data_IF_342987227593
#
_entry.id   IF_342987227593
#
_cell.length_a   1.000
_cell.length_b   1.000
_cell.length_c   1.000
_cell.angle_alpha   90.00
_cell.angle_beta   90.00
_cell.angle_gamma   90.00
#
_symmetry.space_group_name_H-M   'P 1'
#
loop_
_entity.id
_entity.type
_entity.pdbx_description
1 polymer ?
#
# COMPACT_ATOMS: atom_id res chain seq x y z
N UNK A 1 8.49 -1.36 -6.68
CA UNK A 1 8.03 -3.08 -5.98
C UNK A 1 9.51 -3.16 -5.35
N UNK A 2 10.59 -2.61 -5.56
CA UNK A 2 11.99 -3.02 -4.61
C UNK A 2 11.79 -2.26 -3.52
N UNK A 3 11.28 -1.22 -3.20
CA UNK A 3 11.11 -0.30 -2.09
C UNK A 3 10.37 -1.00 -1.05
N UNK A 4 8.97 -1.70 -1.47
CA UNK A 4 7.87 -2.15 -0.36
C UNK A 4 8.79 -3.80 -0.28
N UNK A 5 9.40 -4.51 -1.22
CA UNK A 5 10.18 -6.12 -0.54
C UNK A 5 11.70 -5.45 0.14
N UNK A 6 12.12 -4.52 -0.18
CA UNK A 6 12.74 -3.98 1.08
C UNK A 6 12.12 -3.53 2.34
N UNK A 7 11.04 -3.01 2.64
CA UNK A 7 11.04 -2.30 3.86
C UNK A 7 9.84 -4.03 4.16
N UNK A 8 9.45 -5.16 3.44
CA UNK A 8 9.37 -5.72 3.88
C UNK A 8 9.92 -6.68 4.20
N UNK A 9 11.22 -7.15 3.64
CA UNK A 9 12.50 -7.74 4.17
C UNK A 9 12.89 -7.17 5.05
N UNK A 10 13.22 -5.74 5.42
CA UNK A 10 13.32 -4.59 6.76
C UNK A 10 12.59 -5.58 7.83
N UNK A 11 11.07 -5.85 7.86
CA UNK A 11 10.14 -6.34 9.10
C UNK A 11 10.19 -7.85 8.94
N UNK A 12 10.00 -8.56 8.22
CA UNK A 12 10.02 -10.31 7.86
C UNK A 12 11.31 -11.27 8.07
N UNK A 13 12.40 -10.57 7.14
CA UNK A 13 13.29 -10.87 7.11
C UNK A 13 12.86 -11.72 5.42
N UNK A 14 14.37 -11.89 4.96
CA UNK A 14 14.16 -12.18 3.27
C UNK A 14 13.91 -14.16 3.45
N UNK A 15 14.02 -14.81 4.45
CA UNK A 15 13.42 -16.37 4.49
C UNK A 15 12.08 -15.79 4.63
N UNK A 16 11.50 -15.70 5.87
CA UNK A 16 10.26 -15.51 5.80
C UNK A 16 9.23 -14.77 4.78
N UNK A 17 9.87 -13.75 4.09
CA UNK A 17 9.12 -13.20 3.00
C UNK A 17 8.82 -13.98 2.09
N UNK A 18 10.00 -14.79 1.64
CA UNK A 18 9.97 -15.90 0.84
C UNK A 18 9.20 -16.56 0.91
N UNK A 19 8.42 -17.01 1.86
CA UNK A 19 8.07 -18.45 1.99
C UNK A 19 6.50 -17.87 1.74
N UNK A 20 6.36 -16.65 2.21
CA UNK A 20 5.01 -15.76 1.98
C UNK A 20 4.31 -15.88 0.75
N UNK A 21 5.31 -15.51 -0.29
CA UNK A 21 5.43 -15.33 -1.46
C UNK A 21 5.10 -16.51 -2.07
N UNK A 22 5.83 -17.75 -2.04
CA UNK A 22 5.37 -19.27 -2.70
C UNK A 22 4.32 -18.99 -1.78
N UNK A 23 3.59 -19.27 -0.69
CA UNK A 23 2.26 -19.87 -0.62
C UNK A 23 1.23 -18.79 -1.44
N UNK A 24 1.81 -17.86 -2.26
CA UNK A 24 0.89 -17.02 -2.82
C UNK A 24 0.85 -17.26 -4.38
N UNK A 25 2.16 -18.21 -4.81
CA UNK A 25 2.43 -18.12 -6.42
C UNK A 25 3.52 -18.26 -6.70
N UNK A 26 4.25 -17.61 -6.01
CA UNK A 26 5.58 -17.55 -6.37
C UNK A 26 6.52 -18.61 -6.44
N UNK A 27 7.68 -18.76 -7.52
CA UNK A 27 8.73 -19.84 -7.36
C UNK A 27 9.41 -20.44 -6.28
N UNK A 28 9.28 -21.47 -5.67
CA UNK A 28 9.81 -21.94 -4.82
C UNK A 28 11.68 -21.87 -4.83
N UNK A 29 12.02 -21.82 -6.26
CA UNK A 29 13.79 -22.02 -6.06
C UNK A 29 14.08 -20.94 -6.96
N UNK A 30 13.69 -19.84 -6.82
CA UNK A 30 14.31 -18.12 -6.69
C UNK A 30 13.89 -17.76 -5.79
N UNK A 31 15.36 -16.64 -5.80
CA UNK A 31 15.41 -15.67 -4.54
C UNK A 31 14.50 -14.47 -4.87
N UNK A 32 14.42 -13.50 -3.46
CA UNK A 32 13.44 -12.64 -3.35
C UNK A 32 13.65 -11.69 -4.79
N UNK A 33 15.38 -11.12 -5.12
CA UNK A 33 15.53 -10.83 -6.26
C UNK A 33 14.95 -11.19 -7.30
N UNK A 34 15.20 -12.18 -7.83
CA UNK A 34 14.73 -12.74 -9.05
C UNK A 34 13.46 -12.95 -9.56
N UNK A 35 12.57 -12.86 -7.99
CA UNK A 35 11.03 -12.82 -7.81
C UNK A 35 10.23 -11.59 -8.07
N UNK A 36 11.43 -10.58 -7.53
CA UNK A 36 10.46 -9.28 -7.70
C UNK A 36 11.03 -8.19 -8.92
N UNK A 37 11.65 -9.29 -10.41
CA UNK A 37 11.19 -8.34 -11.56
C UNK A 37 10.38 -9.64 -12.48
N UNK A 38 9.69 -10.17 -12.22
CA UNK A 38 8.52 -11.27 -12.46
C UNK A 38 7.45 -10.64 -12.72
N UNK A 39 6.84 -10.21 -14.19
CA UNK A 39 5.46 -9.88 -14.38
C UNK A 39 4.05 -10.24 -13.68
N UNK A 40 4.52 -11.36 -13.54
CA UNK A 40 3.19 -12.93 -12.87
C UNK A 40 3.25 -11.97 -11.41
N UNK A 41 5.03 -11.63 -10.36
CA UNK A 41 4.60 -11.23 -9.49
C UNK A 41 4.08 -9.61 -8.62
N UNK A 42 2.80 -9.48 -9.30
CA UNK A 42 2.23 -8.58 -9.05
C UNK A 42 1.83 -7.98 -7.78
N UNK A 43 2.30 -6.64 -7.29
CA UNK A 43 2.11 -5.75 -6.27
C UNK A 43 1.08 -6.90 -5.74
N UNK A 44 -0.36 -7.16 -5.99
CA UNK A 44 -1.01 -7.94 -5.50
C UNK A 44 -0.09 -9.38 -4.53
N UNK A 45 0.18 -10.05 -5.04
CA UNK A 45 0.59 -10.90 -4.46
C UNK A 45 1.59 -10.91 -3.35
N UNK A 46 2.29 -9.75 -3.24
CA UNK A 46 3.29 -9.41 -2.16
C UNK A 46 2.23 -8.64 -1.09
N UNK A 47 0.76 -7.60 -1.00
CA UNK A 47 0.11 -7.03 -0.42
C UNK A 47 -0.62 -8.67 -0.02
N UNK A 48 -1.12 -9.35 -0.67
CA UNK A 48 -1.86 -10.73 -0.10
C UNK A 48 -0.83 -11.45 0.80
N UNK A 49 0.27 -11.50 0.50
CA UNK A 49 1.18 -12.23 1.30
C UNK A 49 1.48 -12.17 2.74
N UNK A 50 1.17 -10.40 2.51
CA UNK A 50 0.94 -9.87 3.96
C UNK A 50 -0.07 -9.81 4.63
N UNK A 51 -1.59 -10.26 4.21
CA UNK A 51 -2.89 -10.87 4.80
C UNK A 51 -3.04 -11.15 6.59
N UNK A 52 -1.92 -11.99 6.71
CA UNK A 52 -1.63 -12.96 7.93
C UNK A 52 -1.01 -11.82 8.97
N UNK A 53 0.25 -10.91 8.74
CA UNK A 53 0.67 -10.44 9.53
C UNK A 53 0.30 -9.10 10.48
N UNK A 54 -0.19 -9.58 11.66
CA UNK A 54 -0.43 -8.56 12.82
C UNK A 54 0.41 -6.99 12.87
N UNK A 55 1.37 -7.00 12.12
CA UNK A 55 2.34 -5.81 12.39
C UNK A 55 1.67 -5.01 10.99
N UNK A 56 1.37 -5.56 9.81
CA UNK A 56 1.15 -5.27 8.96
C UNK A 56 -0.27 -4.63 9.03
N UNK A 57 -0.83 -5.67 9.10
CA UNK A 57 -2.03 -5.27 9.50
C UNK A 57 -2.53 -4.03 10.34
N UNK A 58 -1.81 -3.89 11.44
CA UNK A 58 -2.22 -2.88 12.54
C UNK A 58 -1.65 -1.24 12.23
N UNK A 59 -0.59 -1.49 11.09
CA UNK A 59 0.18 -0.33 10.34
C UNK A 59 -0.51 0.01 8.86
N UNK A 60 -1.45 -0.65 8.65
CA UNK A 60 -2.32 -0.75 7.41
C UNK A 60 -3.56 -0.15 7.70
N UNK A 61 -4.20 -0.67 8.99
CA UNK A 61 -6.06 -0.23 9.87
C UNK A 61 -5.75 1.60 10.15
N UNK A 62 -3.78 1.69 10.60
CA UNK A 62 -3.75 3.17 11.32
C UNK A 62 -3.45 4.07 9.75
N UNK A 63 -3.61 4.00 8.88
CA UNK A 63 -2.33 4.74 7.51
C UNK A 63 -4.20 4.36 6.64
N UNK A 64 -4.74 3.53 6.92
CA UNK A 64 -6.58 3.97 6.70
C UNK A 64 -7.14 4.75 7.02
N UNK A 65 -6.94 5.00 8.89
CA UNK A 65 -7.52 6.15 9.53
C UNK A 65 -6.79 7.32 9.40
N UNK A 66 -6.03 7.72 9.01
CA UNK A 66 -5.57 8.84 8.65
C UNK A 66 -5.93 9.23 7.61
N UNK A 67 -5.94 8.49 6.52
CA UNK A 67 -6.58 8.30 4.73
C UNK A 67 -8.31 8.94 5.09
N UNK A 68 -8.98 8.23 5.81
CA UNK A 68 -10.35 8.34 5.49
C UNK A 68 -10.63 10.12 6.80
N UNK A 69 -10.02 9.93 7.60
CA UNK A 69 -9.43 11.64 8.03
C UNK A 69 -9.28 12.47 7.55
N UNK A 70 -8.11 12.44 6.42
CA UNK A 70 -7.82 13.50 5.76
C UNK A 70 -9.05 13.79 4.58
N UNK A 71 -9.73 12.54 4.29
CA UNK A 71 -10.62 12.45 3.59
C UNK A 71 -11.74 13.50 3.12
N UNK A 72 -12.30 13.23 4.52
CA UNK A 72 -13.24 13.86 4.82
C UNK A 72 -12.97 15.57 5.51
N UNK A 73 -11.56 15.55 5.53
CA UNK A 73 -11.04 17.15 6.12
C UNK A 73 -10.99 17.82 4.39
N UNK A 74 -10.59 17.41 3.11
CA UNK A 74 -10.26 17.67 2.21
C UNK A 74 -11.70 17.31 1.11
N UNK A 75 -13.00 16.73 1.64
CA UNK A 75 -14.57 16.40 1.12
C UNK A 75 -14.00 15.82 -0.42
N UNK A 76 -12.99 14.55 0.05
CA UNK A 76 -12.55 13.62 -2.05
C UNK A 76 -12.43 12.48 -1.41
N UNK A 77 -13.17 11.72 -2.19
CA UNK A 77 -13.30 10.14 -2.00
C UNK A 77 -14.55 9.63 -1.07
N UNK A 78 -14.71 8.52 -0.77
CA UNK A 78 -15.71 7.70 -0.04
C UNK A 78 -14.87 7.33 1.45
N UNK A 79 -14.64 8.71 1.86
CA UNK A 79 -14.20 7.75 3.54
C UNK A 79 -15.23 7.01 4.16
N UNK A 80 -16.52 7.32 4.05
CA UNK A 80 -17.37 6.51 4.64
C UNK A 80 -16.90 4.64 4.64
N UNK A 81 -16.76 4.29 2.77
CA UNK A 81 -16.21 3.27 2.78
C UNK A 81 -15.00 3.06 3.08
N UNK A 82 -14.21 3.49 3.42
CA UNK A 82 -12.82 3.62 4.32
C UNK A 82 -13.47 2.86 5.71
N UNK A 83 -14.77 4.07 6.25
CA UNK A 83 -14.55 3.51 7.90
C UNK A 83 -15.31 2.21 7.43
N UNK A 84 -15.90 1.52 6.76
CA UNK A 84 -16.83 0.71 6.83
C UNK A 84 -15.64 -0.34 6.66
N UNK A 85 -14.69 -0.75 5.86
CA UNK A 85 -13.24 -1.45 5.48
C UNK A 85 -12.73 -1.25 7.15
N UNK A 86 -12.55 -0.41 7.82
CA UNK A 86 -11.99 -0.54 9.32
C UNK A 86 -12.63 -0.81 10.37
N UNK A 87 -14.20 -1.44 9.80
CA UNK A 87 -14.71 -1.94 10.97
C UNK A 87 -15.27 -3.31 10.83
N UNK A 88 -14.88 -3.88 10.07
CA UNK A 88 -15.23 -5.14 9.36
C UNK A 88 -14.30 -6.06 10.65
N UNK A 89 -15.42 -7.13 11.29
CA UNK A 89 -14.26 -7.74 12.17
C UNK A 89 -13.36 -9.18 11.40
N UNK A 90 -13.22 -8.99 10.03
CA UNK A 90 -12.11 -9.70 9.26
C UNK A 90 -10.85 -8.83 9.05
N UNK A 91 -9.86 -9.05 10.26
CA UNK A 91 -8.68 -8.61 10.37
C UNK A 91 -7.88 -8.21 8.89
N UNK A 92 -7.70 -9.52 8.32
CA UNK A 92 -7.21 -9.85 7.11
C UNK A 92 -8.23 -9.56 5.88
N UNK A 93 -8.94 -9.30 5.79
CA UNK A 93 -9.76 -8.67 4.71
C UNK A 93 -9.67 -7.00 4.95
N UNK A 94 -9.17 -6.38 5.48
CA UNK A 94 -9.02 -5.06 5.13
C UNK A 94 -7.82 -5.13 4.15
N UNK A 95 -7.00 -6.43 3.73
CA UNK A 95 -6.21 -6.26 2.49
C UNK A 95 -6.95 -6.32 1.37
N UNK A 96 -7.72 -7.84 1.52
CA UNK A 96 -8.69 -7.47 0.29
C UNK A 96 -9.34 -6.24 -0.17
N UNK A 97 -10.37 -5.90 1.21
CA UNK A 97 -10.91 -4.35 0.66
C UNK A 97 -10.09 -3.03 -0.12
N UNK A 98 -8.33 -3.20 0.59
CA UNK A 98 -7.52 -2.40 0.29
C UNK A 98 -6.82 -2.24 -1.32
N UNK A 99 -7.00 -3.86 -1.96
CA UNK A 99 -6.50 -3.96 -3.22
C UNK A 99 -7.74 -4.08 -4.01
N UNK A 100 -9.26 -3.64 -4.00
CA UNK A 100 -10.74 -4.28 -4.43
C UNK A 100 -10.67 -2.60 -4.87
N UNK A 101 -10.63 -1.61 -3.79
CA UNK A 101 -10.61 -0.48 -3.54
C UNK A 101 -9.69 0.29 -3.78
N UNK A 102 -8.74 0.01 -4.60
CA UNK A 102 -7.20 0.94 -4.66
C UNK A 102 -7.71 2.28 -4.79
N UNK A 103 -8.33 2.37 -5.96
CA UNK A 103 -8.72 3.41 -6.85
C UNK A 103 -9.05 4.48 -5.90
N UNK A 104 -10.19 4.41 -5.03
CA UNK A 104 -10.74 4.65 -3.78
C UNK A 104 -9.53 5.53 -3.14
N UNK A 105 -8.88 5.14 -2.87
CA UNK A 105 -7.49 5.26 -1.68
C UNK A 105 -6.40 6.40 -2.59
N UNK A 106 -6.35 5.77 -4.03
CA UNK A 106 -5.70 6.39 -5.05
C UNK A 106 -6.14 7.76 -5.24
N UNK A 107 -7.44 8.09 -5.46
CA UNK A 107 -8.17 9.39 -5.54
C UNK A 107 -7.56 10.39 -4.69
N UNK A 108 -7.90 9.83 -3.06
CA UNK A 108 -7.62 10.81 -1.93
C UNK A 108 -5.91 11.14 -1.76
N UNK A 109 -5.26 10.18 -2.23
CA UNK A 109 -3.62 10.47 -2.61
C UNK A 109 -3.64 11.69 -3.48
N UNK A 110 -4.14 11.66 -4.41
CA UNK A 110 -3.80 12.32 -5.51
C UNK A 110 -4.21 13.78 -5.35
N UNK A 111 -5.73 14.09 -4.74
CA UNK A 111 -6.36 15.07 -4.33
C UNK A 111 -5.40 15.91 -3.16
N UNK A 112 -4.96 14.99 -2.35
CA UNK A 112 -4.15 15.27 -1.12
C UNK A 112 -2.36 15.96 -1.63
N UNK A 113 -2.03 15.23 -2.46
CA UNK A 113 -0.83 15.70 -3.46
C UNK A 113 -1.06 17.38 -3.89
N UNK A 114 -2.23 17.38 -4.59
CA UNK A 114 -2.56 18.78 -5.49
C UNK A 114 -3.05 19.62 -4.53
N UNK A 115 -3.17 19.70 -3.35
CA UNK A 115 -3.42 20.55 -2.41
C UNK A 115 -2.38 21.03 -1.43
N UNK A 116 -1.49 19.83 -1.32
CA UNK A 116 -0.26 20.12 -0.70
C UNK A 116 0.46 20.94 -1.75
N UNK A 117 0.68 20.55 -2.43
CA UNK A 117 1.14 21.05 -3.72
C UNK A 117 0.82 22.32 -4.56
N UNK A 118 -0.27 23.42 -3.76
CA UNK A 118 -0.99 24.30 -4.28
C UNK A 118 -0.17 25.36 -4.90
N UNK A 119 -0.19 25.83 -5.89
CA UNK A 119 0.55 26.20 -6.96
C UNK A 119 0.95 27.78 -6.21
N UNK A 120 0.82 28.21 -4.88
CA UNK A 120 1.30 29.28 -4.49
C UNK A 120 2.71 28.85 -3.24
N UNK A 121 2.92 27.79 -3.55
CA UNK A 121 4.08 27.19 -3.59
C UNK A 121 5.29 27.28 -4.06
N UNK A 122 4.95 27.65 -5.39
CA UNK A 122 6.89 27.34 -6.42
C UNK A 122 8.14 28.18 -5.90
N UNK A 123 8.38 28.78 -4.80
CA UNK A 123 9.41 28.99 -3.78
C UNK A 123 10.47 27.47 -3.54
N UNK A 124 9.12 26.89 -3.10
CA UNK A 124 9.93 25.52 -2.55
C UNK A 124 9.82 24.66 -3.33
N UNK A 125 10.56 24.10 -4.60
CA UNK A 125 10.96 23.44 -5.11
C UNK A 125 9.98 21.87 -5.42
N UNK A 126 9.23 21.81 -7.25
CA UNK A 126 8.62 20.85 -7.61
C UNK A 126 9.25 19.87 -7.23
N UNK A 127 8.46 19.01 -7.05
CA UNK A 127 8.70 17.44 -6.68
C UNK A 127 8.21 16.37 -7.82
N UNK A 128 8.25 17.06 -8.69
CA UNK A 128 7.86 16.50 -10.11
C UNK A 128 8.27 16.88 -11.33
N UNK A 129 9.44 17.32 -11.51
CA UNK A 129 10.18 17.44 -12.89
C UNK A 129 11.38 15.57 -12.44
N UNK A 130 10.98 14.81 -13.53
CA UNK A 130 12.21 14.53 -13.30
C UNK A 130 13.20 15.01 -14.05
N UNK A 131 14.41 14.91 -13.52
CA UNK A 131 16.12 15.45 -13.91
C UNK A 131 16.13 14.73 -15.35
N UNK A 132 15.91 15.65 -16.53
CA UNK A 132 16.68 15.48 -17.58
C UNK A 132 18.31 14.82 -17.61
#
# INVERSE_FOLDING_TARGET
MEYLLEAASKIFGEKKLLEMLVEQGAPADKNIKEIVHQDELRFLHLTMALKNSDIFLNHLETRLGEISSIAKLIEVGNPELIDKWLNDDCKPCLVEHVVEGYDEIYKILIELDERLLWHGWPLIGKLHDPIE
#
